data_IF_527960534124
#
_entry.id   IF_527960534124
#
_cell.length_a   1.000
_cell.length_b   1.000
_cell.length_c   1.000
_cell.angle_alpha   90.00
_cell.angle_beta   90.00
_cell.angle_gamma   90.00
#
_symmetry.space_group_name_H-M   'P 1'
#
loop_
_entity.id
_entity.type
_entity.pdbx_description
1 polymer ?
#
# COMPACT_ATOMS: atom_id res chain seq x y z
N UNK A 1 -18.65 15.31 20.77
CA UNK A 1 -18.13 13.81 20.75
C UNK A 1 -19.42 13.95 20.01
N UNK A 2 -19.82 12.54 18.97
CA UNK A 2 -18.81 11.87 17.99
C UNK A 2 -18.66 12.39 16.65
N UNK A 3 -17.62 11.86 15.87
CA UNK A 3 -17.12 12.08 14.93
C UNK A 3 -16.62 10.61 13.81
N UNK A 4 -17.06 9.76 14.23
CA UNK A 4 -16.50 8.24 14.43
C UNK A 4 -17.43 7.43 14.24
N UNK A 5 -18.53 7.60 13.62
CA UNK A 5 -19.66 6.82 13.40
C UNK A 5 -20.67 7.08 12.36
N UNK A 6 -20.71 6.92 11.52
CA UNK A 6 -21.26 7.17 9.99
C UNK A 6 -21.64 8.56 9.27
N UNK A 7 -20.95 7.99 8.16
CA UNK A 7 -21.04 8.56 6.74
C UNK A 7 -20.92 10.01 6.18
N UNK A 8 -20.61 10.78 7.27
CA UNK A 8 -19.60 12.15 6.67
C UNK A 8 -18.49 12.25 7.22
N UNK A 9 -17.51 12.36 6.52
CA UNK A 9 -16.02 13.38 6.41
C UNK A 9 -16.89 14.16 7.35
N UNK A 10 -15.90 15.02 7.88
CA UNK A 10 -16.02 15.81 8.73
C UNK A 10 -16.03 17.49 8.54
N UNK A 11 -17.50 17.70 7.71
CA UNK A 11 -17.45 18.62 7.07
C UNK A 11 -19.25 19.50 7.69
N UNK A 12 -19.46 18.97 8.86
CA UNK A 12 -20.10 19.93 9.56
C UNK A 12 -19.24 20.89 10.81
N UNK A 13 -18.32 20.50 11.12
CA UNK A 13 -17.34 21.39 11.76
C UNK A 13 -17.00 22.42 11.09
N UNK A 14 -17.20 23.82 11.05
CA UNK A 14 -16.48 25.14 10.27
C UNK A 14 -15.22 25.28 10.73
N UNK A 15 -14.36 24.27 10.64
CA UNK A 15 -12.82 24.67 10.77
C UNK A 15 -12.09 23.78 9.83
N UNK A 16 -13.15 22.96 8.64
CA UNK A 16 -12.35 22.56 7.39
C UNK A 16 -12.56 23.37 6.36
N UNK A 17 -11.73 24.13 5.96
CA UNK A 17 -11.81 24.92 4.58
C UNK A 17 -12.02 23.74 3.49
N UNK A 18 -12.82 24.10 2.53
CA UNK A 18 -13.49 23.36 1.16
C UNK A 18 -11.90 22.26 0.39
N UNK A 19 -11.61 20.97 1.11
CA UNK A 19 -11.18 20.13 0.46
C UNK A 19 -11.67 19.48 -0.67
N UNK A 20 -10.99 19.52 -2.09
CA UNK A 20 -11.72 18.55 -2.99
C UNK A 20 -12.27 17.04 -2.10
N UNK A 21 -12.92 16.61 -1.63
CA UNK A 21 -12.73 15.38 -1.45
C UNK A 21 -12.73 14.12 -1.99
N UNK A 22 -12.51 14.21 -3.17
CA UNK A 22 -11.76 13.54 -4.36
C UNK A 22 -10.03 13.22 -4.06
N UNK A 23 -9.80 14.60 -3.69
CA UNK A 23 -8.00 14.35 -3.48
C UNK A 23 -7.39 14.27 -2.06
N UNK A 24 -8.55 14.23 -1.35
CA UNK A 24 -8.54 13.71 0.43
C UNK A 24 -8.58 12.35 0.41
N UNK A 25 -9.76 12.24 -0.85
CA UNK A 25 -9.48 10.10 -0.45
C UNK A 25 -8.25 9.53 -1.33
N UNK A 26 -7.72 10.20 -2.57
CA UNK A 26 -6.50 9.69 -3.05
C UNK A 26 -5.21 9.39 -1.47
N UNK A 27 -5.18 10.76 -1.21
CA UNK A 27 -4.31 10.88 0.12
C UNK A 27 -4.19 9.55 1.20
N UNK A 28 -5.48 9.30 1.88
CA UNK A 28 -6.15 8.51 2.68
C UNK A 28 -5.80 7.08 2.08
N UNK A 29 -6.23 6.78 0.56
CA UNK A 29 -5.81 5.56 0.15
C UNK A 29 -3.78 5.64 0.02
N UNK A 30 -3.34 6.45 -0.15
CA UNK A 30 -2.06 6.70 -0.11
C UNK A 30 -1.55 6.10 1.12
N UNK A 31 -1.82 6.76 2.21
CA UNK A 31 -1.60 6.37 3.46
C UNK A 31 -1.90 5.37 4.29
N UNK A 32 -2.67 5.14 3.81
CA UNK A 32 -3.45 3.44 4.11
C UNK A 32 -2.05 2.39 3.69
N UNK A 33 -1.86 2.66 1.92
CA UNK A 33 -0.92 1.50 1.63
C UNK A 33 0.49 2.20 2.31
N UNK A 34 0.85 3.25 2.75
CA UNK A 34 2.04 3.47 3.19
C UNK A 34 2.40 2.26 4.39
N UNK A 35 0.95 2.94 5.88
CA UNK A 35 0.53 1.97 6.94
C UNK A 35 1.08 0.53 6.75
N UNK A 36 0.07 0.22 5.20
CA UNK A 36 0.39 -1.47 5.33
C UNK A 36 2.02 -1.85 5.21
N UNK A 37 2.77 -0.77 4.43
CA UNK A 37 4.39 -1.40 3.96
C UNK A 37 5.02 -0.84 5.75
N UNK A 38 4.84 0.00 6.13
CA UNK A 38 5.22 0.84 7.32
C UNK A 38 5.09 -0.83 7.97
N UNK A 39 4.17 -1.24 8.44
CA UNK A 39 3.35 -2.98 9.42
C UNK A 39 4.73 -3.61 8.90
N UNK A 40 4.61 -4.23 7.19
CA UNK A 40 5.49 -5.03 6.40
C UNK A 40 6.60 -5.03 7.42
N UNK A 41 7.40 -3.82 7.09
CA UNK A 41 8.85 -3.31 7.50
C UNK A 41 9.01 -4.10 9.22
N UNK A 42 7.81 -3.85 9.80
CA UNK A 42 8.40 -4.04 11.51
C UNK A 42 7.71 -5.63 11.60
N UNK A 43 7.34 -6.38 10.52
CA UNK A 43 7.41 -7.66 10.76
C UNK A 43 8.33 -8.59 10.25
N UNK A 44 9.06 -7.49 9.94
CA UNK A 44 10.58 -8.61 9.40
C UNK A 44 11.45 -8.01 10.52
N UNK A 45 11.45 -7.35 11.31
CA UNK A 45 12.55 -7.16 12.55
C UNK A 45 12.14 -8.45 13.59
N UNK A 46 13.41 -8.34 14.29
CA UNK A 46 13.85 -9.75 14.79
C UNK A 46 13.00 -9.64 16.06
N UNK A 47 12.59 -8.86 16.40
CA UNK A 47 11.90 -8.66 17.84
C UNK A 47 10.25 -9.35 17.59
N UNK A 48 9.63 -9.54 16.72
CA UNK A 48 8.83 -10.00 16.31
C UNK A 48 8.15 -11.45 15.90
N UNK A 49 9.46 -11.90 15.66
CA UNK A 49 9.52 -13.74 15.49
C UNK A 49 8.66 -14.61 16.75
N UNK A 50 9.49 -14.61 18.22
CA UNK A 50 8.72 -14.51 18.80
C UNK A 50 7.03 -15.00 19.54
N UNK A 51 6.22 -13.88 18.76
CA UNK A 51 5.31 -13.43 18.66
C UNK A 51 4.55 -14.49 17.71
N UNK A 52 5.21 -13.76 16.60
CA UNK A 52 4.52 -14.72 15.18
C UNK A 52 4.78 -16.21 15.50
N UNK A 53 5.78 -16.78 15.73
CA UNK A 53 5.75 -18.64 16.16
C UNK A 53 4.39 -18.78 17.06
N UNK A 54 3.76 -18.20 17.86
CA UNK A 54 2.79 -18.61 18.49
C UNK A 54 1.53 -18.86 17.75
N UNK A 55 1.60 -18.26 16.42
CA UNK A 55 0.34 -18.54 15.34
C UNK A 55 0.28 -19.73 14.88
N UNK A 56 -0.45 -20.75 14.60
CA UNK A 56 -0.31 -22.11 14.61
C UNK A 56 -0.18 -22.03 12.74
N UNK A 57 0.33 -23.17 12.06
CA UNK A 57 0.49 -23.03 10.56
C UNK A 57 1.72 -21.99 10.14
N UNK A 58 2.29 -21.75 10.99
CA UNK A 58 3.52 -20.51 10.47
C UNK A 58 5.12 -21.43 10.35
N UNK A 59 5.15 -22.41 11.72
CA UNK A 59 6.32 -22.98 11.86
C UNK A 59 5.86 -24.85 11.40
N UNK A 60 4.61 -24.93 11.32
CA UNK A 60 4.24 -26.20 11.15
C UNK A 60 3.79 -26.71 9.81
N UNK A 61 4.66 -26.48 9.00
CA UNK A 61 4.75 -26.65 6.90
C UNK A 61 5.95 -26.42 6.52
N UNK A 62 6.83 -26.40 7.13
CA UNK A 62 8.20 -26.72 6.40
C UNK A 62 8.42 -27.58 5.52
N UNK A 63 8.68 -27.25 4.45
CA UNK A 63 9.86 -28.08 3.04
C UNK A 63 9.73 -29.67 3.97
N UNK A 64 9.33 -30.30 4.05
CA UNK A 64 9.67 -31.44 4.52
C UNK A 64 10.47 -32.56 3.40
N UNK A 65 12.05 -31.79 3.76
CA UNK A 65 13.27 -32.34 3.68
C UNK A 65 13.69 -33.53 4.39
N UNK A 66 13.15 -34.46 4.24
CA UNK A 66 14.22 -36.10 5.15
C UNK A 66 15.59 -35.44 5.74
N UNK A 67 15.96 -34.43 5.97
CA UNK A 67 17.53 -34.17 6.54
C UNK A 67 17.31 -33.83 8.19
N UNK A 68 17.72 -34.64 8.82
CA UNK A 68 17.90 -34.63 10.33
C UNK A 68 17.83 -32.92 11.07
N UNK A 69 16.49 -32.44 11.64
CA UNK A 69 16.05 -32.02 12.66
C UNK A 69 17.17 -30.94 13.47
N UNK A 70 18.14 -30.08 13.24
CA UNK A 70 18.73 -28.81 14.35
C UNK A 70 18.79 -28.16 13.12
N UNK A 71 18.85 -27.87 11.84
CA UNK A 71 18.35 -26.67 11.00
C UNK A 71 17.35 -25.97 10.87
N UNK A 72 15.89 -26.89 10.51
CA UNK A 72 15.23 -25.95 10.51
C UNK A 72 14.24 -25.03 11.57
N UNK A 73 14.66 -25.43 12.88
CA UNK A 73 14.43 -24.22 14.10
C UNK A 73 15.11 -22.86 13.54
N UNK A 74 16.21 -22.85 12.73
CA UNK A 74 16.21 -21.47 12.42
C UNK A 74 16.18 -20.84 11.29
N UNK A 75 15.56 -21.95 10.12
CA UNK A 75 15.45 -21.33 9.05
C UNK A 75 13.95 -20.72 9.23
N UNK A 76 13.15 -21.57 9.94
CA UNK A 76 11.58 -20.71 10.55
C UNK A 76 11.77 -19.77 10.72
N UNK A 77 12.79 -19.06 11.48
CA UNK A 77 12.76 -17.75 12.28
C UNK A 77 12.54 -16.42 11.11
N UNK A 78 13.86 -16.74 10.27
CA UNK A 78 13.79 -15.91 8.83
C UNK A 78 12.82 -16.09 7.84
N UNK A 79 11.98 -17.55 7.83
CA UNK A 79 10.63 -17.22 7.13
C UNK A 79 9.31 -17.18 7.76
N UNK A 80 9.31 -16.84 8.63
CA UNK A 80 8.40 -16.39 9.61
C UNK A 80 7.66 -14.91 9.27
N UNK A 81 8.61 -14.16 9.12
CA UNK A 81 8.63 -12.58 9.17
C UNK A 81 7.81 -12.50 7.65
N UNK A 82 8.89 -13.46 6.45
CA UNK A 82 8.32 -13.52 4.74
C UNK A 82 7.01 -13.62 5.06
N UNK A 83 6.67 -14.39 5.46
CA UNK A 83 5.42 -15.36 5.79
C UNK A 83 3.91 -14.32 5.98
N UNK A 84 4.37 -13.50 7.07
CA UNK A 84 3.31 -12.36 7.52
C UNK A 84 3.37 -11.48 6.91
N UNK A 85 4.76 -10.62 5.99
CA UNK A 85 4.85 -9.59 5.08
C UNK A 85 3.84 -10.53 3.82
N UNK A 86 4.04 -11.45 3.22
CA UNK A 86 2.82 -11.87 2.37
C UNK A 86 1.21 -11.79 2.77
N UNK A 87 1.14 -12.05 4.13
CA UNK A 87 -0.55 -12.38 4.28
C UNK A 87 -0.69 -11.00 4.69
N UNK A 88 -0.22 -9.84 5.15
CA UNK A 88 -0.51 -8.22 5.11
C UNK A 88 -0.60 -7.35 3.84
N UNK A 89 0.05 -8.23 2.87
CA UNK A 89 0.07 -7.77 1.09
C UNK A 89 -1.08 -7.96 0.90
N UNK A 90 -1.09 -9.38 0.83
CA UNK A 90 -2.27 -10.23 0.12
C UNK A 90 -4.26 -9.60 0.54
N UNK A 91 -3.97 -8.87 2.14
CA UNK A 91 -4.89 -8.89 2.44
C UNK A 91 -5.61 -7.26 1.59
N UNK A 92 -4.20 -6.57 1.51
CA UNK A 92 -4.08 -5.47 0.84
C UNK A 92 -4.56 -5.33 -0.83
N UNK A 93 -3.64 -6.33 -1.26
CA UNK A 93 -3.94 -6.45 -2.44
C UNK A 93 -5.63 -6.67 -3.23
N UNK A 94 -5.84 -8.00 -1.94
CA UNK A 94 -7.45 -8.91 -2.06
C UNK A 94 -8.66 -7.17 -2.02
N UNK A 95 -8.20 -6.27 -0.83
CA UNK A 95 -9.10 -5.47 -0.60
C UNK A 95 -8.92 -4.60 -1.83
N UNK A 96 -8.28 -4.27 -2.63
CA UNK A 96 -7.87 -3.03 -3.45
C UNK A 96 -8.24 -3.57 -4.53
N UNK A 97 -7.98 -5.09 -5.13
CA UNK A 97 -8.56 -5.72 -6.01
C UNK A 97 -10.19 -5.36 -6.33
N UNK A 98 -10.75 -5.94 -4.85
CA UNK A 98 -12.60 -6.16 -4.98
C UNK A 98 -12.75 -4.98 -5.28
N UNK A 99 -11.93 -4.15 -4.51
CA UNK A 99 -12.68 -2.67 -4.60
C UNK A 99 -12.56 -1.78 -5.94
N UNK A 100 -11.68 -2.18 -6.99
CA UNK A 100 -11.40 -1.88 -8.11
C UNK A 100 -12.81 -2.22 -9.15
N UNK A 101 -12.96 -3.44 -9.03
CA UNK A 101 -13.80 -4.02 -9.46
C UNK A 101 -15.34 -3.35 -9.47
N UNK A 102 -15.43 -3.20 -7.70
CA UNK A 102 -16.82 -2.44 -7.69
C UNK A 102 -17.05 -1.48 -8.23
N UNK A 103 -15.99 -0.95 -8.69
CA UNK A 103 -15.31 0.68 -9.19
C UNK A 103 -15.88 0.58 -11.35
N UNK A 104 -15.66 -0.43 -11.61
CA UNK A 104 -15.68 -0.48 -13.11
C UNK A 104 -16.71 0.65 -13.68
N UNK A 105 -16.98 0.89 -14.88
CA UNK A 105 -17.84 1.54 -15.18
C UNK A 105 -18.55 2.95 -14.67
N UNK A 106 -17.97 3.46 -13.49
CA UNK A 106 -18.49 4.88 -13.24
C UNK A 106 -17.90 5.63 -14.02
N UNK A 107 -18.98 6.40 -14.64
CA UNK A 107 -18.66 7.66 -15.22
C UNK A 107 -19.23 9.31 -14.58
N UNK A 108 -19.90 8.80 -13.74
CA UNK A 108 -20.29 10.15 -12.76
C UNK A 108 -20.13 10.06 -11.02
N UNK A 109 -20.04 11.45 -10.83
CA UNK A 109 -20.19 11.35 -9.59
C UNK A 109 -20.92 11.55 -9.08
N UNK A 110 -21.88 10.86 -9.48
CA UNK A 110 -24.01 11.13 -9.22
C UNK A 110 -24.04 9.68 -8.70
N UNK A 111 -23.30 8.75 -9.04
CA UNK A 111 -23.32 7.52 -9.00
C UNK A 111 -23.22 7.18 -7.50
N UNK A 112 -24.02 6.00 -6.81
CA UNK A 112 -23.98 5.68 -5.66
C UNK A 112 -22.73 5.24 -4.92
N UNK A 113 -21.96 4.95 -6.01
CA UNK A 113 -20.54 4.26 -5.91
C UNK A 113 -19.72 5.13 -6.16
N UNK A 114 -20.14 6.17 -6.31
CA UNK A 114 -19.12 7.40 -5.66
C UNK A 114 -19.64 7.53 -4.59
N UNK A 115 -20.31 7.61 -3.50
CA UNK A 115 -20.04 7.84 -2.49
C UNK A 115 -19.83 6.57 -1.34
N UNK A 116 -19.77 5.76 -2.19
CA UNK A 116 -18.68 4.34 -1.56
C UNK A 116 -17.00 4.62 -1.33
N UNK A 117 -16.93 5.06 -2.44
CA UNK A 117 -15.47 5.58 -2.88
C UNK A 117 -14.81 6.30 -2.15
N UNK A 118 -15.62 7.60 -1.89
CA UNK A 118 -15.27 8.94 -1.32
C UNK A 118 -15.57 8.82 0.21
N UNK A 119 -16.57 8.30 0.83
CA UNK A 119 -16.83 8.03 2.18
C UNK A 119 -16.93 6.07 2.85
N UNK A 120 -17.98 6.21 3.48
CA UNK A 120 -17.72 4.71 4.31
C UNK A 120 -16.24 4.21 4.99
N UNK A 121 -15.61 5.00 5.57
CA UNK A 121 -14.02 5.09 6.13
C UNK A 121 -14.47 3.98 6.60
N UNK A 122 -15.00 3.85 8.04
CA UNK A 122 -15.23 2.70 8.99
C UNK A 122 -15.16 1.60 8.38
N UNK A 123 -16.27 0.75 7.35
CA UNK A 123 -16.39 -0.18 6.58
C UNK A 123 -15.45 -0.67 5.99
N UNK A 124 -14.83 -0.26 5.31
CA UNK A 124 -13.54 0.01 4.50
C UNK A 124 -12.31 -0.39 5.52
N UNK A 125 -12.12 -0.22 6.47
CA UNK A 125 -10.91 0.16 7.66
C UNK A 125 -11.30 -1.61 8.50
N UNK A 126 -12.64 -1.53 8.68
CA UNK A 126 -12.82 -2.57 8.93
C UNK A 126 -12.75 -3.97 8.01
N UNK A 127 -12.83 -3.77 7.39
CA UNK A 127 -12.97 -4.75 6.24
C UNK A 127 -11.52 -5.23 6.19
N UNK A 128 -10.50 -4.05 5.66
CA UNK A 128 -9.21 -4.26 5.49
C UNK A 128 -8.13 -4.63 6.72
N UNK A 129 -8.81 -4.59 7.94
CA UNK A 129 -8.20 -5.30 9.31
C UNK A 129 -9.15 -6.53 9.40
N UNK A 130 -9.96 -6.97 8.76
CA UNK A 130 -10.82 -8.05 8.62
C UNK A 130 -10.88 -9.38 8.15
N UNK A 131 -10.00 -9.08 6.87
CA UNK A 131 -9.00 -9.42 6.21
C UNK A 131 -7.64 -10.00 6.05
N UNK A 132 -7.17 -8.79 6.95
CA UNK A 132 -5.75 -9.06 7.38
C UNK A 132 -6.21 -10.33 8.34
N UNK A 133 -6.69 -9.91 9.60
CA UNK A 133 -6.91 -11.04 10.30
C UNK A 133 -6.98 -12.81 9.99
N UNK A 134 -8.28 -12.29 8.77
CA UNK A 134 -8.45 -13.64 7.91
C UNK A 134 -7.26 -14.09 7.46
N UNK A 135 -6.59 -13.76 6.97
CA UNK A 135 -5.38 -14.05 6.11
C UNK A 135 -4.05 -14.86 6.72
N UNK A 136 -4.11 -14.40 7.74
CA UNK A 136 -3.21 -15.57 9.19
C UNK A 136 -4.03 -16.56 9.25
N UNK A 137 -5.08 -17.16 8.93
CA UNK A 137 -5.68 -18.10 9.21
C UNK A 137 -5.32 -19.03 7.81
N UNK A 138 -4.83 -18.70 7.13
CA UNK A 138 -4.33 -19.71 6.11
C UNK A 138 -3.40 -20.75 5.78
N UNK A 139 -3.05 -21.91 5.69
CA UNK A 139 -1.94 -22.35 6.46
C UNK A 139 -0.72 -22.21 5.03
N UNK A 140 -0.04 -23.05 5.33
CA UNK A 140 1.52 -22.41 4.41
C UNK A 140 1.72 -23.50 3.49
N UNK A 141 2.44 -23.35 2.49
CA UNK A 141 3.11 -24.26 1.42
C UNK A 141 2.54 -23.63 0.22
N UNK A 142 1.41 -24.06 -0.79
CA UNK A 142 1.28 -23.44 -2.03
C UNK A 142 0.87 -22.09 -1.86
N UNK A 143 0.23 -21.46 -1.11
CA UNK A 143 -0.20 -20.31 -0.53
C UNK A 143 1.19 -19.32 -0.91
N UNK A 144 1.96 -19.52 -0.30
CA UNK A 144 3.40 -18.30 -0.67
C UNK A 144 4.31 -18.47 -1.91
N UNK A 145 4.21 -19.22 -2.33
CA UNK A 145 4.50 -20.01 -3.93
C UNK A 145 4.29 -19.51 -4.97
N UNK A 146 2.52 -19.15 -4.86
CA UNK A 146 1.47 -18.75 -5.91
C UNK A 146 1.23 -17.02 -5.69
N UNK A 147 1.63 -17.13 -4.39
CA UNK A 147 1.59 -15.16 -4.22
C UNK A 147 2.77 -14.56 -4.43
N UNK A 148 3.69 -15.57 -4.40
CA UNK A 148 5.67 -14.77 -4.82
C UNK A 148 5.39 -14.77 -6.53
N UNK A 149 4.86 -15.62 -7.28
CA UNK A 149 4.58 -15.22 -8.28
C UNK A 149 3.77 -14.32 -8.94
N UNK A 150 2.66 -13.72 -8.41
CA UNK A 150 1.96 -13.00 -8.54
C UNK A 150 2.52 -11.67 -8.32
N UNK A 151 3.38 -11.39 -7.08
CA UNK A 151 3.90 -10.41 -6.49
C UNK A 151 4.96 -9.94 -7.60
N UNK A 152 6.01 -11.07 -7.82
CA UNK A 152 6.89 -10.57 -9.30
C UNK A 152 6.20 -10.35 -10.14
N UNK A 153 5.47 -10.79 -10.82
CA UNK A 153 4.77 -9.90 -11.71
C UNK A 153 4.26 -8.49 -11.61
N UNK A 154 3.40 -8.25 -10.35
CA UNK A 154 2.97 -7.11 -9.97
C UNK A 154 3.98 -6.66 -9.69
N UNK A 155 5.25 -6.56 -9.46
CA UNK A 155 5.77 -5.60 -8.94
C UNK A 155 6.80 -5.16 -10.07
N UNK A 156 7.02 -6.15 -11.52
CA UNK A 156 7.59 -5.62 -12.37
C UNK A 156 6.88 -4.62 -13.45
N UNK A 157 5.37 -5.13 -13.12
CA UNK A 157 4.29 -3.99 -13.79
C UNK A 157 4.45 -2.45 -12.82
N UNK A 158 4.37 -3.07 -11.48
CA UNK A 158 4.48 -1.39 -11.02
C UNK A 158 5.73 -0.76 -11.56
N UNK A 159 7.00 -1.24 -11.38
CA UNK A 159 7.79 -0.77 -11.77
C UNK A 159 7.73 0.03 -13.21
N UNK A 160 7.62 -0.52 -14.42
CA UNK A 160 6.91 0.30 -15.52
C UNK A 160 6.23 1.31 -15.46
N UNK A 161 5.14 1.13 -14.65
CA UNK A 161 4.08 2.72 -14.46
C UNK A 161 5.03 3.79 -13.66
N UNK A 162 5.44 3.61 -12.15
CA UNK A 162 6.50 4.14 -12.04
C UNK A 162 7.71 4.83 -12.90
N UNK A 163 8.40 4.21 -13.92
CA UNK A 163 9.33 4.86 -15.13
C UNK A 163 8.45 5.65 -15.45
N UNK A 164 6.85 5.48 -16.14
CA UNK A 164 6.80 6.32 -17.05
C UNK A 164 6.10 7.74 -15.97
N UNK A 165 5.68 7.35 -15.21
CA UNK A 165 5.22 8.41 -13.77
C UNK A 165 6.39 9.30 -13.82
N UNK A 166 7.75 9.07 -13.73
CA UNK A 166 9.20 9.65 -13.12
C UNK A 166 9.12 10.12 -14.22
N UNK A 167 8.80 9.56 -15.97
CA UNK A 167 9.47 10.56 -17.06
C UNK A 167 8.48 11.70 -17.05
N UNK A 168 7.59 11.33 -17.20
CA UNK A 168 6.53 12.53 -16.70
C UNK A 168 6.16 13.64 -15.81
N UNK A 169 7.02 13.28 -14.80
CA UNK A 169 7.06 14.33 -14.04
C UNK A 169 8.59 15.05 -13.96
N UNK A 170 9.38 14.03 -14.51
CA UNK A 170 10.61 14.96 -14.70
C UNK A 170 10.34 15.93 -16.39
N UNK A 171 9.85 15.66 -17.11
CA UNK A 171 9.31 16.80 -18.35
C UNK A 171 8.21 17.52 -17.37
N UNK A 172 7.36 17.60 -16.89
CA UNK A 172 6.62 18.51 -16.21
C UNK A 172 7.00 19.10 -15.09
N UNK A 173 8.09 18.52 -14.51
CA UNK A 173 9.01 19.60 -13.45
C UNK A 173 10.03 20.28 -14.39
N UNK A 174 10.78 20.36 -15.61
CA UNK A 174 11.57 20.70 -16.11
C UNK A 174 10.91 22.12 -17.07
N UNK A 175 9.61 21.83 -17.67
CA UNK A 175 8.67 22.95 -17.86
C UNK A 175 8.38 24.23 -17.20
N UNK A 176 7.96 23.40 -15.83
CA UNK A 176 7.48 24.76 -14.76
C UNK A 176 8.70 25.41 -14.55
N UNK A 177 9.82 24.63 -14.67
CA UNK A 177 11.42 25.47 -13.99
C UNK A 177 11.74 26.47 -15.31
N UNK A 178 11.76 25.98 -16.63
CA UNK A 178 12.09 26.93 -17.76
C UNK A 178 10.92 27.86 -17.99
N UNK A 179 9.55 27.58 -17.69
CA UNK A 179 8.83 28.84 -17.59
C UNK A 179 8.82 29.70 -16.78
N UNK A 180 9.52 29.02 -15.26
CA UNK A 180 9.83 30.27 -14.02
C UNK A 180 11.17 30.87 -14.25
N UNK A 181 11.80 30.70 -15.39
CA UNK A 181 13.33 30.95 -15.51
C UNK A 181 12.55 32.57 -16.41
N UNK A 182 12.00 31.88 -17.80
CA UNK A 182 11.44 32.49 -18.67
C UNK A 182 10.47 34.08 -18.21
N UNK A 183 9.51 34.17 -16.77
CA UNK A 183 8.85 34.72 -16.31
C UNK A 183 9.16 35.56 -15.14
N UNK A 184 10.20 34.55 -14.57
CA UNK A 184 10.21 34.77 -13.46
C UNK A 184 12.02 35.67 -12.71
N UNK A 185 12.90 34.33 -11.87
CA UNK A 185 14.36 35.26 -11.21
C UNK A 185 14.94 34.41 -12.47
N UNK A 186 15.45 34.88 -13.22
CA UNK A 186 16.60 33.65 -14.44
C UNK A 186 17.28 32.58 -13.44
N UNK A 187 18.70 33.43 -12.81
CA UNK A 187 19.40 33.38 -12.03
C UNK A 187 19.38 32.00 -10.86
N UNK A 188 18.25 32.23 -10.31
CA UNK A 188 18.30 31.39 -9.40
C UNK A 188 17.52 29.92 -10.37
N UNK A 189 16.54 30.23 -10.67
CA UNK A 189 15.90 28.91 -11.88
C UNK A 189 17.29 28.41 -12.39
N UNK A 190 18.06 28.94 -13.04
CA UNK A 190 18.84 28.35 -13.84
C UNK A 190 20.17 27.45 -13.03
N UNK A 191 20.53 28.31 -11.67
CA UNK A 191 21.51 27.22 -10.93
C UNK A 191 20.63 26.09 -10.56
N UNK A 192 19.04 26.28 -9.83
CA UNK A 192 18.69 25.03 -9.23
C UNK A 192 19.14 24.00 -10.66
N UNK A 193 18.29 24.34 -11.77
CA UNK A 193 18.63 23.60 -13.11
C UNK A 193 19.75 22.96 -13.14
N UNK A 194 21.12 23.45 -13.26
CA UNK A 194 22.09 22.59 -13.49
C UNK A 194 22.66 22.18 -12.01
N UNK A 195 22.21 22.76 -11.01
CA UNK A 195 22.67 21.51 -10.22
C UNK A 195 22.08 20.21 -9.97
N UNK A 196 20.63 20.43 -10.51
CA UNK A 196 19.98 19.01 -10.65
C UNK A 196 20.34 18.07 -11.46
N UNK A 197 20.53 18.75 -12.81
CA UNK A 197 20.91 17.88 -13.87
C UNK A 197 22.76 18.06 -13.90
N UNK A 198 23.25 18.24 -13.41
CA UNK A 198 24.96 17.59 -13.36
C UNK A 198 25.11 16.51 -11.99
N UNK A 199 24.40 16.14 -11.65
CA UNK A 199 24.23 15.09 -10.39
C UNK A 199 23.64 14.09 -11.76
#
# INVERSE_FOLDING_TARGET
VPCLCSGASCLLCSCCPNSKNSTVTRLIYAFILFLGAAVSCIMLTEGMESQLKKIPGFCEGGFKINVADRKVDKDCDVLVGYKAVYRINFALAIFFFVFSLLMLKVKTSKDPRAAVHNGFWFFKIAAIVGIMVGSFYIPGGHFTTAWFIVGMAGAFLFILIQLVLLVDFAHSCNESWVNRMEEGNPRCWYAALLSVTSI
#
